data_IF_625479670047
#
_entry.id   IF_625479670047
#
_cell.length_a   1.000
_cell.length_b   1.000
_cell.length_c   1.000
_cell.angle_alpha   90.00
_cell.angle_beta   90.00
_cell.angle_gamma   90.00
#
_symmetry.space_group_name_H-M   'P 1'
#
loop_
_entity.id
_entity.type
_entity.pdbx_description
1 polymer ?
#
# COMPACT_ATOMS: atom_id res chain seq x y z
N UNK A 1 -82.82 15.59 -3.63
CA UNK A 1 -81.85 16.44 -2.75
C UNK A 1 -80.83 15.42 -3.06
N UNK A 2 -79.81 15.58 -4.00
CA UNK A 2 -78.58 14.87 -4.35
C UNK A 2 -77.10 15.80 -3.79
N UNK A 3 -76.03 14.95 -2.94
CA UNK A 3 -75.20 15.29 -2.28
C UNK A 3 -73.85 14.84 -3.70
N UNK A 4 -73.32 15.77 -4.05
CA UNK A 4 -72.41 14.87 -5.34
C UNK A 4 -70.95 15.14 -4.20
N UNK A 5 -70.52 13.83 -3.88
CA UNK A 5 -69.14 13.02 -3.70
C UNK A 5 -68.10 13.45 -4.52
N UNK A 6 -67.31 14.97 -4.48
CA UNK A 6 -66.31 14.84 -5.70
C UNK A 6 -65.02 14.11 -5.18
N UNK A 7 -64.48 12.93 -6.09
CA UNK A 7 -62.97 12.29 -5.54
C UNK A 7 -61.92 12.86 -5.77
N UNK A 8 -61.33 13.50 -4.86
CA UNK A 8 -60.15 14.19 -5.04
C UNK A 8 -58.99 13.28 -5.53
N UNK A 9 -59.04 12.84 -6.86
CA UNK A 9 -57.62 12.05 -7.12
C UNK A 9 -56.37 13.14 -6.69
N UNK A 10 -55.45 12.29 -5.42
CA UNK A 10 -54.13 12.56 -5.38
C UNK A 10 -53.29 12.02 -6.27
N UNK A 11 -52.55 12.64 -7.61
CA UNK A 11 -51.47 12.95 -8.42
C UNK A 11 -50.39 12.44 -7.76
N UNK A 12 -49.84 11.43 -7.09
CA UNK A 12 -48.38 11.80 -6.40
C UNK A 12 -47.43 11.59 -7.22
N UNK A 13 -46.82 12.85 -7.44
CA UNK A 13 -45.97 13.20 -8.44
C UNK A 13 -44.59 12.82 -7.78
N UNK A 14 -44.10 11.43 -8.50
CA UNK A 14 -42.96 11.09 -7.68
C UNK A 14 -41.93 11.71 -8.41
N UNK A 15 -41.34 12.83 -7.00
CA UNK A 15 -39.99 13.45 -7.53
C UNK A 15 -38.79 12.64 -7.70
N UNK A 16 -38.45 12.21 -9.05
CA UNK A 16 -37.18 11.65 -9.04
C UNK A 16 -35.95 12.73 -8.83
N UNK A 17 -34.88 12.44 -8.03
CA UNK A 17 -33.74 13.07 -7.61
C UNK A 17 -33.44 13.24 -8.56
N UNK A 18 -33.36 14.65 -9.38
CA UNK A 18 -32.43 15.29 -10.59
C UNK A 18 -30.98 15.25 -10.22
N UNK A 19 -30.65 14.04 -10.81
CA UNK A 19 -29.37 13.64 -10.94
C UNK A 19 -28.03 14.68 -11.57
N UNK A 20 -27.87 15.93 -10.91
CA UNK A 20 -27.12 17.13 -11.32
C UNK A 20 -25.58 16.33 -12.00
N UNK A 21 -25.96 16.20 -13.28
CA UNK A 21 -24.84 15.80 -14.31
C UNK A 21 -23.84 17.13 -14.33
N UNK A 22 -23.88 17.46 -13.48
CA UNK A 22 -22.29 18.65 -13.24
C UNK A 22 -21.32 17.87 -12.51
N UNK A 23 -21.57 16.61 -11.53
CA UNK A 23 -20.50 16.34 -10.99
C UNK A 23 -19.95 15.06 -11.62
N UNK A 24 -20.15 14.98 -13.03
CA UNK A 24 -19.60 13.62 -13.87
C UNK A 24 -18.47 14.14 -14.69
N UNK A 25 -17.88 15.19 -14.32
CA UNK A 25 -16.93 15.90 -15.11
C UNK A 25 -15.42 16.51 -14.55
N UNK A 26 -14.94 15.32 -13.70
CA UNK A 26 -13.49 15.33 -13.02
C UNK A 26 -13.30 13.71 -13.12
N UNK A 27 -12.15 13.30 -13.84
CA UNK A 27 -11.33 12.26 -14.07
C UNK A 27 -11.63 10.95 -14.70
N UNK A 28 -12.59 10.93 -15.70
CA UNK A 28 -12.17 9.80 -16.12
C UNK A 28 -10.47 9.75 -17.56
N UNK A 29 -10.25 9.24 -16.17
CA UNK A 29 -8.93 8.97 -16.68
C UNK A 29 -9.22 7.41 -17.90
N UNK A 30 -8.84 7.74 -18.67
CA UNK A 30 -8.92 6.38 -19.74
C UNK A 30 -8.15 5.51 -19.06
N UNK A 31 -8.75 4.01 -18.47
CA UNK A 31 -7.78 3.10 -17.80
C UNK A 31 -6.86 2.71 -19.25
N UNK A 32 -6.06 2.61 -19.73
CA UNK A 32 -4.93 2.07 -20.33
C UNK A 32 -5.07 0.61 -20.03
N UNK A 33 -4.80 0.00 -21.24
CA UNK A 33 -5.15 -1.48 -21.54
C UNK A 33 -3.96 -2.48 -20.78
N UNK A 34 -2.86 -1.38 -20.14
CA UNK A 34 -2.09 -2.11 -19.48
C UNK A 34 -2.29 -1.76 -17.86
N UNK A 35 -3.20 -1.09 -17.69
CA UNK A 35 -3.44 -0.80 -16.33
C UNK A 35 -4.86 -2.04 -15.93
N UNK A 36 -5.27 -2.72 -16.57
CA UNK A 36 -5.93 -3.17 -16.39
C UNK A 36 -5.58 -4.83 -16.20
N UNK A 37 -4.18 -5.14 -16.90
CA UNK A 37 -3.47 -6.25 -17.10
C UNK A 37 -2.36 -6.10 -15.95
N UNK A 38 -1.51 -5.12 -15.25
CA UNK A 38 -1.09 -4.59 -14.08
C UNK A 38 -2.19 -5.04 -12.80
N UNK A 39 -3.55 -4.65 -12.84
CA UNK A 39 -4.18 -4.69 -12.14
C UNK A 39 -5.14 -6.46 -11.77
N UNK A 40 -4.17 -7.18 -12.44
CA UNK A 40 -4.34 -8.55 -11.95
C UNK A 40 -3.21 -9.23 -11.63
N UNK A 41 -2.05 -8.43 -11.35
CA UNK A 41 -1.27 -8.80 -10.63
C UNK A 41 -0.74 -8.02 -9.73
N UNK A 42 -1.98 -7.70 -8.80
CA UNK A 42 -1.71 -6.71 -7.94
C UNK A 42 -2.12 -7.85 -6.98
N UNK A 43 -0.97 -7.81 -5.34
CA UNK A 43 -1.10 -9.07 -4.37
C UNK A 43 -2.35 -7.91 -3.15
N UNK A 44 -2.99 -8.44 -2.83
CA UNK A 44 -4.04 -7.90 -1.62
C UNK A 44 -3.67 -8.03 0.05
N UNK A 45 -2.65 -8.77 -0.16
CA UNK A 45 -2.17 -9.88 1.32
C UNK A 45 -0.91 -8.84 1.93
N UNK A 46 -0.57 -7.76 1.52
CA UNK A 46 0.85 -7.20 1.23
C UNK A 46 -0.04 -5.94 2.92
N UNK A 47 0.65 -5.88 3.69
CA UNK A 47 -0.19 -5.24 5.29
C UNK A 47 0.82 -3.38 4.52
N UNK A 48 0.31 -2.69 5.57
CA UNK A 48 0.64 -1.36 5.48
C UNK A 48 1.98 -0.93 5.79
N UNK A 49 2.63 -0.53 5.39
CA UNK A 49 4.06 -0.13 5.77
C UNK A 49 4.47 0.90 5.36
N UNK A 50 5.55 2.03 5.66
CA UNK A 50 6.31 3.50 5.25
C UNK A 50 7.66 2.98 5.51
N UNK A 51 8.14 4.08 5.13
CA UNK A 51 9.64 4.17 5.41
C UNK A 51 10.23 4.83 6.87
N UNK A 52 10.87 3.97 7.35
CA UNK A 52 11.59 3.45 8.36
C UNK A 52 10.88 2.89 9.10
N UNK A 53 10.08 2.14 8.93
CA UNK A 53 9.05 0.71 9.41
C UNK A 53 10.55 -0.29 9.44
N UNK A 54 10.64 -0.88 10.81
CA UNK A 54 11.26 -2.60 10.57
C UNK A 54 10.65 -3.75 10.19
N UNK A 55 10.68 -4.06 9.04
CA UNK A 55 9.95 -5.42 8.49
C UNK A 55 11.16 -6.42 8.30
N UNK A 56 10.04 -7.48 8.27
CA UNK A 56 10.65 -8.96 7.58
C UNK A 56 10.07 -9.53 6.56
N UNK A 57 11.08 -9.63 5.63
CA UNK A 57 10.83 -10.02 4.21
C UNK A 57 10.89 -11.57 4.33
N UNK A 58 9.76 -12.35 4.27
CA UNK A 58 10.00 -14.06 3.63
C UNK A 58 10.11 -13.88 2.63
N UNK A 59 11.59 -14.26 1.57
CA UNK A 59 11.96 -14.27 0.23
C UNK A 59 11.93 -15.91 0.40
N UNK A 60 11.40 -16.49 -0.79
CA UNK A 60 11.10 -18.02 -1.04
C UNK A 60 12.52 -17.89 -1.90
N UNK A 61 13.14 -18.96 -1.66
CA UNK A 61 14.64 -19.32 -2.57
C UNK A 61 14.70 -20.26 -2.90
N UNK A 62 14.96 -20.49 -4.09
CA UNK A 62 14.28 -21.90 -4.95
C UNK A 62 15.64 -22.26 -5.63
N UNK A 63 16.76 -23.11 -5.10
CA UNK A 63 17.95 -23.78 -5.16
C UNK A 63 18.00 -25.37 -6.10
N UNK A 64 17.91 -25.38 -7.45
CA UNK A 64 18.19 -26.69 -7.83
C UNK A 64 16.02 -27.00 -7.78
N UNK A 65 16.45 -27.78 -7.04
CA UNK A 65 14.85 -28.76 -6.71
C UNK A 65 14.69 -29.13 -5.44
N UNK A 66 15.35 -27.87 -4.39
CA UNK A 66 14.64 -27.32 -3.00
C UNK A 66 14.77 -25.59 -2.55
N UNK A 67 13.65 -25.61 -2.12
CA UNK A 67 13.28 -24.44 -1.85
C UNK A 67 13.03 -24.16 -0.77
N UNK A 68 13.73 -22.86 -0.24
CA UNK A 68 13.73 -22.46 1.13
C UNK A 68 13.34 -21.03 1.06
N UNK A 69 12.66 -20.67 2.62
CA UNK A 69 12.13 -19.11 2.89
C UNK A 69 13.46 -18.47 3.63
N UNK A 70 14.51 -17.91 3.61
CA UNK A 70 15.25 -16.67 3.76
C UNK A 70 14.25 -15.36 4.51
N UNK A 71 14.50 -14.89 6.01
CA UNK A 71 13.83 -14.02 6.01
C UNK A 71 14.65 -12.58 6.31
N UNK A 72 14.49 -11.66 5.66
CA UNK A 72 15.32 -10.51 5.76
C UNK A 72 14.94 -9.43 6.53
N UNK A 73 15.08 -9.52 7.84
CA UNK A 73 14.92 -8.09 8.94
C UNK A 73 15.68 -7.11 8.75
N UNK A 74 15.30 -5.53 8.21
CA UNK A 74 15.62 -4.62 8.36
C UNK A 74 14.71 -3.34 8.27
N UNK A 75 15.26 -2.57 8.05
CA UNK A 75 14.62 -0.81 8.16
C UNK A 75 14.11 -0.82 6.64
N UNK A 76 13.04 0.11 6.53
CA UNK A 76 12.67 0.11 5.08
C UNK A 76 13.10 1.56 4.68
N UNK A 77 14.21 1.76 3.76
CA UNK A 77 14.77 2.86 3.38
C UNK A 77 14.21 3.59 2.38
N UNK A 78 13.45 3.49 1.57
CA UNK A 78 12.83 3.78 0.34
C UNK A 78 11.76 2.71 0.19
N UNK A 79 10.76 3.76 -0.53
CA UNK A 79 9.62 3.08 -0.90
C UNK A 79 9.46 4.02 -2.71
N UNK A 80 9.21 2.99 -3.69
CA UNK A 80 8.69 4.01 -4.42
C UNK A 80 8.35 3.54 -6.27
N UNK A 81 7.52 3.96 -7.10
CA UNK A 81 6.96 3.27 -8.06
C UNK A 81 5.62 3.01 -7.44
N UNK A 82 4.48 2.78 -8.39
CA UNK A 82 3.53 2.48 -8.18
C UNK A 82 2.66 1.51 -8.76
N UNK A 83 1.51 1.25 -8.37
CA UNK A 83 1.01 -0.90 -8.95
C UNK A 83 2.34 -1.37 -8.97
N UNK A 84 1.92 -2.65 -9.85
CA UNK A 84 2.95 -3.13 -10.03
C UNK A 84 4.25 -3.07 -9.94
N UNK A 85 4.57 -1.77 -10.30
CA UNK A 85 5.92 -1.26 -10.53
C UNK A 85 6.49 -0.86 -9.02
N UNK A 86 5.71 -0.73 -8.04
CA UNK A 86 6.51 -0.77 -6.58
C UNK A 86 7.35 -1.09 -5.81
N UNK A 87 8.46 -0.97 -5.29
CA UNK A 87 9.92 -1.50 -4.96
C UNK A 87 9.91 -0.62 -3.66
N UNK A 88 10.32 -1.67 -2.96
CA UNK A 88 11.12 -0.93 -1.36
C UNK A 88 12.41 -1.61 -1.32
N UNK A 89 13.07 -0.89 -0.69
CA UNK A 89 14.55 -0.70 -0.41
C UNK A 89 14.46 -1.39 1.43
N UNK A 90 15.25 -2.66 1.71
CA UNK A 90 15.00 -2.51 3.21
C UNK A 90 17.24 -2.95 3.33
N UNK A 91 17.81 -2.19 4.39
CA UNK A 91 18.53 -2.12 4.82
C UNK A 91 19.01 -3.00 6.27
N UNK A 92 19.95 -3.72 5.98
CA UNK A 92 20.26 -4.20 7.35
C UNK A 92 21.89 -4.44 7.64
N UNK A 93 22.33 -4.26 9.07
CA UNK A 93 23.41 -4.14 9.09
C UNK A 93 23.87 -6.06 9.59
N UNK A 94 24.55 -6.56 8.68
CA UNK A 94 25.12 -7.93 9.02
C UNK A 94 26.82 -7.74 8.96
N UNK A 95 27.11 -8.38 10.05
CA UNK A 95 28.79 -8.67 10.40
C UNK A 95 29.75 -7.32 10.42
N UNK A 96 28.70 -6.25 10.97
CA UNK A 96 29.35 -4.62 10.44
C UNK A 96 29.20 -4.27 9.19
N UNK A 97 28.72 -4.55 8.32
CA UNK A 97 28.55 -4.79 7.18
C UNK A 97 26.88 -4.14 6.58
N UNK A 98 27.02 -2.94 6.13
CA UNK A 98 25.47 -2.43 5.76
C UNK A 98 25.25 -3.04 4.58
N UNK A 99 23.69 -3.68 4.74
CA UNK A 99 23.43 -4.37 3.34
C UNK A 99 21.74 -3.81 3.05
N UNK A 100 21.97 -3.55 1.35
CA UNK A 100 20.95 -3.69 1.19
C UNK A 100 19.85 -4.44 -0.06
N UNK A 101 18.78 -4.39 -0.14
CA UNK A 101 17.83 -5.28 -0.86
C UNK A 101 17.02 -4.46 -1.47
N UNK A 102 16.57 -4.31 -2.35
CA UNK A 102 15.56 -3.90 -2.75
C UNK A 102 14.71 -5.12 -3.23
N UNK A 103 13.32 -4.82 -3.07
CA UNK A 103 12.38 -5.51 -3.28
C UNK A 103 10.71 -5.31 -4.47
N UNK A 104 10.82 -5.91 -5.58
CA UNK A 104 9.30 -5.22 -5.82
C UNK A 104 8.11 -6.34 -4.92
N UNK A 105 6.85 -4.44 -4.29
CA UNK A 105 6.00 -4.75 -3.39
C UNK A 105 5.07 -6.62 -3.85
N UNK A 106 5.25 -6.36 -4.98
CA UNK A 106 3.69 -7.09 -5.87
C UNK A 106 4.59 -9.01 -6.49
N UNK A 107 5.86 -8.99 -5.80
CA UNK A 107 6.56 -10.56 -6.32
C UNK A 107 5.82 -11.47 -5.63
N UNK A 108 5.58 -12.51 -6.69
CA UNK A 108 5.53 -13.64 -6.50
C UNK A 108 6.60 -14.54 -5.56
N UNK A 109 7.99 -14.08 -5.47
CA UNK A 109 9.28 -14.18 -4.74
C UNK A 109 9.04 -14.55 -3.57
N UNK A 110 8.50 -13.25 -3.14
CA UNK A 110 7.83 -12.77 -1.67
C UNK A 110 6.81 -13.52 -1.15
N UNK A 111 7.08 -14.68 -0.19
CA UNK A 111 5.93 -14.91 0.39
C UNK A 111 5.45 -14.18 1.53
N UNK A 112 5.64 -13.53 2.49
CA UNK A 112 4.94 -13.21 3.20
C UNK A 112 5.92 -11.29 3.71
N UNK A 113 5.32 -10.99 4.01
CA UNK A 113 5.75 -9.22 4.67
C UNK A 113 5.33 -9.00 5.85
N UNK A 114 6.23 -8.88 6.79
CA UNK A 114 5.47 -8.59 8.72
C UNK A 114 6.12 -7.63 9.00
N UNK A 115 5.51 -6.53 9.83
CA UNK A 115 6.04 -5.74 10.40
C UNK A 115 5.88 -5.51 11.41
N UNK A 116 7.22 -5.42 11.93
CA UNK A 116 7.96 -5.64 13.16
C UNK A 116 7.95 -4.24 14.06
N UNK A 117 8.18 -3.43 13.55
CA UNK A 117 8.04 -1.71 14.50
C UNK A 117 7.81 -0.94 13.36
N UNK A 118 6.83 0.16 14.07
CA UNK A 118 6.50 1.38 13.18
C UNK A 118 7.53 2.55 13.61
N UNK A 119 8.51 3.05 11.92
CA UNK A 119 9.32 4.46 12.90
C UNK A 119 8.81 5.42 12.25
N UNK A 120 9.03 6.35 13.44
CA UNK A 120 8.69 7.68 12.96
C UNK A 120 9.85 8.77 12.58
N UNK A 121 9.47 8.64 10.84
CA UNK A 121 10.66 9.75 10.38
C UNK A 121 9.56 10.81 9.79
N UNK A 122 10.50 11.95 9.70
CA UNK A 122 9.85 12.96 8.59
C UNK A 122 10.36 13.06 7.17
N UNK A 123 11.57 12.07 6.69
CA UNK A 123 12.17 11.83 5.16
C UNK A 123 11.71 10.32 4.63
N UNK A 124 11.22 10.84 3.54
CA UNK A 124 10.36 10.21 2.33
C UNK A 124 11.52 9.09 1.80
N UNK A 125 13.41 9.77 2.16
CA UNK A 125 14.31 8.30 1.56
C UNK A 125 15.04 8.75 2.80
N UNK A 126 15.53 7.69 3.74
CA UNK A 126 16.70 7.42 4.42
C UNK A 126 17.82 7.26 4.23
N UNK A 127 18.39 8.03 2.91
CA UNK A 127 19.43 7.53 3.01
C UNK A 127 21.24 7.97 3.80
N UNK A 128 20.67 9.08 4.65
CA UNK A 128 21.46 9.34 5.53
C UNK A 128 21.72 8.12 6.46
N UNK A 129 20.87 7.11 6.70
CA UNK A 129 21.06 5.78 7.71
C UNK A 129 22.55 5.02 7.25
N UNK A 130 23.13 5.29 5.79
CA UNK A 130 23.93 4.73 4.77
C UNK A 130 25.57 4.66 5.55
N UNK A 131 25.77 6.14 6.39
CA UNK A 131 26.61 6.59 7.05
C UNK A 131 27.09 6.47 8.46
N UNK A 132 25.27 6.27 8.87
CA UNK A 132 25.00 6.35 10.31
C UNK A 132 25.43 4.69 10.52
N UNK A 133 26.43 4.64 12.10
CA UNK A 133 26.26 2.80 12.78
C UNK A 133 25.93 3.28 13.91
N UNK A 134 25.47 1.74 15.06
CA UNK A 134 25.27 1.60 15.92
C UNK A 134 23.78 2.77 16.67
N UNK A 135 24.47 3.38 18.07
CA UNK A 135 23.48 3.93 18.30
C UNK A 135 22.41 5.02 17.46
N UNK A 136 23.31 5.71 16.71
CA UNK A 136 22.76 6.83 15.83
C UNK A 136 22.01 6.61 14.40
N UNK A 137 22.45 5.08 14.36
CA UNK A 137 21.33 4.90 13.33
C UNK A 137 19.75 4.33 13.63
N UNK A 138 19.71 4.61 15.06
CA UNK A 138 18.17 4.12 15.29
C UNK A 138 17.03 4.79 15.59
N UNK A 139 16.19 4.06 14.16
CA UNK A 139 15.00 5.02 14.44
C UNK A 139 14.09 5.30 15.56
N UNK A 140 13.63 6.07 16.15
CA UNK A 140 12.43 5.84 17.54
C UNK A 140 11.28 5.56 16.48
N UNK A 141 11.07 4.74 17.64
CA UNK A 141 9.28 4.08 17.33
C UNK A 141 8.38 5.24 17.45
N UNK A 142 7.21 4.74 16.59
CA UNK A 142 6.10 5.81 16.49
C UNK A 142 5.24 5.43 17.52
N UNK A 143 5.12 5.91 18.16
CA UNK A 143 3.83 5.76 19.72
C UNK A 143 2.75 6.30 19.14
N UNK A 144 2.23 5.43 19.01
CA UNK A 144 0.82 5.44 18.63
C UNK A 144 -0.15 6.37 20.18
N UNK A 145 0.03 7.61 20.21
CA UNK A 145 -1.04 8.41 21.43
C UNK A 145 -1.87 7.46 21.48
N UNK A 146 -2.33 6.42 22.70
CA UNK A 146 -3.72 6.12 22.94
C UNK A 146 -4.63 7.37 23.58
#
# INVERSE_FOLDING_TARGET
>A
MALRTTMHQNTIINYLPVVDLRAVTEGDTKMHILDSVDAKSLRSDIPEFRVGDTVKVHVNIIEGNRSRVQVFKGIVIRRSGESVRETFTVRKISFQVGVERTFPVHSPVIEKIEVVTRGAVRRAKLYFLRDLRGKKAKIQEKRDNA
#
